data_IF_258814124760
#
_entry.id   IF_258814124760
#
_cell.length_a   1.000
_cell.length_b   1.000
_cell.length_c   1.000
_cell.angle_alpha   90.00
_cell.angle_beta   90.00
_cell.angle_gamma   90.00
#
_symmetry.space_group_name_H-M   'P 1'
#
loop_
_entity.id
_entity.type
_entity.pdbx_description
1 polymer ?
#
# COMPACT_ATOMS: atom_id res chain seq x y z
N UNK A 1 31.63 -42.57 -16.28
CA UNK A 1 30.54 -42.18 -15.45
C UNK A 1 30.24 -40.61 -14.73
N UNK A 2 28.98 -40.41 -15.20
CA UNK A 2 28.72 -38.61 -14.83
C UNK A 2 27.64 -39.12 -13.43
N UNK A 3 28.42 -38.48 -12.28
CA UNK A 3 27.63 -38.78 -11.10
C UNK A 3 26.71 -37.45 -11.22
N UNK A 4 25.41 -37.42 -11.28
CA UNK A 4 24.40 -36.18 -10.96
C UNK A 4 24.53 -36.57 -9.42
N UNK A 5 24.62 -35.96 -9.07
CA UNK A 5 24.60 -34.97 -8.07
C UNK A 5 22.86 -34.24 -7.86
N UNK A 6 22.37 -35.12 -7.50
CA UNK A 6 21.26 -34.50 -6.94
C UNK A 6 20.66 -34.02 -5.47
N UNK A 7 20.93 -32.52 -5.95
CA UNK A 7 20.56 -31.65 -4.49
C UNK A 7 19.98 -30.74 -5.30
N UNK A 8 18.65 -30.84 -4.57
CA UNK A 8 18.26 -29.69 -5.16
C UNK A 8 18.52 -27.74 -4.88
N UNK A 9 18.18 -27.71 -6.31
CA UNK A 9 18.96 -26.19 -6.86
C UNK A 9 18.66 -25.41 -5.70
N UNK A 10 19.59 -24.65 -5.46
CA UNK A 10 19.68 -23.08 -4.93
C UNK A 10 18.84 -22.39 -4.78
N UNK A 11 18.39 -22.36 -6.14
CA UNK A 11 16.90 -21.74 -6.54
C UNK A 11 16.11 -21.83 -5.63
N UNK A 12 15.31 -23.48 -5.70
CA UNK A 12 14.12 -23.93 -4.64
C UNK A 12 14.95 -23.92 -3.46
N UNK A 13 15.66 -23.30 -2.56
CA UNK A 13 16.21 -22.67 -1.11
C UNK A 13 15.67 -21.42 -1.28
N UNK A 14 16.33 -20.72 -2.64
CA UNK A 14 15.60 -19.32 -2.16
C UNK A 14 14.29 -18.78 -2.37
N UNK A 15 13.22 -19.83 -3.52
CA UNK A 15 12.11 -19.01 -3.74
C UNK A 15 11.54 -19.86 -2.08
N UNK A 16 11.65 -20.95 -1.07
CA UNK A 16 11.18 -21.13 -0.15
C UNK A 16 11.52 -20.62 0.81
N UNK A 17 12.82 -19.66 0.66
CA UNK A 17 12.88 -18.53 2.11
C UNK A 17 12.12 -17.46 1.92
N UNK A 18 12.16 -16.73 0.67
CA UNK A 18 11.43 -16.04 0.17
C UNK A 18 9.86 -16.23 0.29
N UNK A 19 9.03 -17.25 0.07
CA UNK A 19 7.91 -17.43 0.81
C UNK A 19 7.77 -17.28 2.01
N UNK A 20 8.28 -17.97 2.96
CA UNK A 20 8.04 -17.96 4.08
C UNK A 20 8.38 -16.78 4.50
N UNK A 21 8.99 -15.89 4.34
CA UNK A 21 9.44 -14.80 4.29
C UNK A 21 8.29 -13.72 4.31
N UNK A 22 7.45 -13.62 2.98
CA UNK A 22 6.23 -13.36 2.77
C UNK A 22 5.10 -14.34 3.58
N UNK A 23 5.11 -15.22 3.87
CA UNK A 23 3.97 -15.76 4.69
C UNK A 23 4.09 -15.07 6.22
N UNK A 24 5.61 -15.47 6.69
CA UNK A 24 5.51 -14.27 8.04
C UNK A 24 4.89 -12.79 8.34
N UNK A 25 5.43 -12.40 7.20
CA UNK A 25 4.97 -11.27 6.90
C UNK A 25 3.21 -10.72 6.93
N UNK A 26 2.78 -11.80 6.06
CA UNK A 26 1.19 -11.87 5.89
C UNK A 26 0.80 -12.31 7.34
N UNK A 27 1.09 -12.99 8.12
CA UNK A 27 1.30 -13.82 9.34
C UNK A 27 1.16 -12.56 10.31
N UNK A 28 1.93 -11.77 10.35
CA UNK A 28 2.47 -10.55 11.16
C UNK A 28 1.29 -9.53 10.87
N UNK A 29 1.44 -9.41 9.51
CA UNK A 29 -0.25 -8.61 9.17
C UNK A 29 -1.45 -8.67 9.15
N UNK A 30 -1.84 -10.11 9.71
CA UNK A 30 -2.80 -10.91 9.70
C UNK A 30 -3.72 -11.01 11.04
N UNK A 31 -2.54 -10.92 11.93
CA UNK A 31 -2.99 -11.18 13.59
C UNK A 31 -2.24 -9.43 14.35
N UNK A 32 -1.87 -8.74 14.03
CA UNK A 32 -1.27 -7.55 14.28
C UNK A 32 -1.57 -6.63 14.05
N UNK A 33 -2.80 -6.62 12.31
CA UNK A 33 -3.26 -5.09 12.04
C UNK A 33 -4.58 -5.17 12.81
N UNK A 34 -4.70 -3.70 13.35
CA UNK A 34 -5.57 -3.64 13.71
C UNK A 34 -6.85 -3.00 12.96
N UNK A 35 -7.61 -3.71 12.23
CA UNK A 35 -8.70 -3.03 11.04
C UNK A 35 -9.35 -2.48 11.59
N UNK A 36 -9.93 -2.09 12.87
CA UNK A 36 -10.59 -1.23 13.21
C UNK A 36 -9.88 0.10 12.92
N UNK A 37 -8.32 0.48 13.90
CA UNK A 37 -7.63 1.62 13.37
C UNK A 37 -7.27 1.86 11.98
N UNK A 38 -6.96 0.57 11.50
CA UNK A 38 -6.94 0.73 9.75
C UNK A 38 -8.01 1.76 8.92
N UNK A 39 -9.11 0.85 9.18
CA UNK A 39 -10.07 1.62 8.52
C UNK A 39 -11.52 3.22 9.23
N UNK A 40 -10.78 2.69 10.22
CA UNK A 40 -11.16 4.67 10.93
C UNK A 40 -9.83 5.49 10.14
N UNK A 41 -8.72 5.06 9.88
CA UNK A 41 -7.23 6.07 9.93
C UNK A 41 -8.09 6.37 7.99
N UNK A 42 -8.53 5.57 7.42
CA UNK A 42 -8.60 5.29 5.84
C UNK A 42 -10.27 6.36 5.71
N UNK A 43 -11.26 5.76 6.66
CA UNK A 43 -12.30 7.21 6.38
C UNK A 43 -12.11 8.59 6.75
N UNK A 44 -11.25 8.60 7.61
CA UNK A 44 -10.54 9.94 8.27
C UNK A 44 -9.97 10.65 7.27
N UNK A 45 -9.08 10.13 6.30
CA UNK A 45 -8.42 10.37 5.12
C UNK A 45 -9.26 10.89 4.07
N UNK A 46 -10.24 9.98 3.79
CA UNK A 46 -11.56 10.42 2.64
C UNK A 46 -11.96 11.22 2.78
N UNK A 47 -12.59 11.18 3.99
CA UNK A 47 -13.90 12.02 4.35
C UNK A 47 -13.03 13.88 4.53
N UNK A 48 -11.66 14.07 4.21
CA UNK A 48 -10.50 15.37 4.84
C UNK A 48 -10.49 15.55 3.47
N UNK A 49 -11.41 17.15 3.40
CA UNK A 49 -11.66 17.69 1.78
C UNK A 49 -10.15 18.69 1.43
N UNK A 50 -8.96 18.66 2.63
CA UNK A 50 -7.94 19.50 2.07
C UNK A 50 -6.74 18.54 1.64
N UNK A 51 -7.12 17.03 2.21
CA UNK A 51 -6.21 15.87 1.99
C UNK A 51 -6.59 15.39 1.02
N UNK A 52 -7.87 15.32 0.33
CA UNK A 52 -8.56 15.23 -1.28
C UNK A 52 -8.24 16.14 -2.21
N UNK A 53 -8.50 17.77 -1.66
CA UNK A 53 -7.69 18.34 -2.79
C UNK A 53 -6.55 18.71 -2.71
N UNK A 54 -5.46 18.73 -1.86
CA UNK A 54 -3.81 18.97 -2.04
C UNK A 54 -3.50 17.33 -2.20
N UNK A 55 -3.74 16.41 -2.48
CA UNK A 55 -3.17 14.94 -2.39
C UNK A 55 -3.51 13.82 -3.06
N UNK A 56 -5.13 13.39 -2.94
CA UNK A 56 -5.73 12.54 -3.39
C UNK A 56 -5.50 12.66 -5.00
N UNK A 57 -6.30 14.24 -5.30
CA UNK A 57 -6.49 14.41 -6.58
C UNK A 57 -5.19 14.53 -7.60
N UNK A 58 -3.68 15.38 -7.38
CA UNK A 58 -2.86 14.95 -7.92
C UNK A 58 -1.97 13.70 -7.90
N UNK A 59 -2.34 12.84 -7.00
CA UNK A 59 -1.99 11.72 -7.10
C UNK A 59 -2.70 10.85 -8.29
N UNK A 60 -3.99 10.23 -8.18
CA UNK A 60 -5.02 10.20 -9.51
C UNK A 60 -4.07 11.09 -10.89
N UNK A 61 -3.82 12.13 -10.79
CA UNK A 61 -3.28 12.78 -12.06
C UNK A 61 -2.42 12.50 -12.46
N UNK A 62 -1.59 11.94 -11.53
CA UNK A 62 -0.21 11.10 -11.90
C UNK A 62 -0.03 9.47 -12.67
N UNK A 63 -0.80 9.04 -11.73
CA UNK A 63 -1.04 7.48 -12.11
C UNK A 63 -1.95 7.39 -13.17
N UNK A 64 -2.86 8.71 -13.24
CA UNK A 64 -3.40 8.64 -14.94
C UNK A 64 -2.57 9.13 -16.37
N UNK A 65 -1.90 10.23 -16.07
CA UNK A 65 -0.27 10.16 -16.93
C UNK A 65 0.26 9.39 -17.27
N UNK A 66 0.72 8.49 -16.49
CA UNK A 66 1.68 7.68 -16.43
C UNK A 66 1.13 6.19 -16.88
N UNK A 67 -0.53 6.14 -16.94
CA UNK A 67 -0.81 4.67 -17.49
C UNK A 67 -1.16 5.12 -19.02
N UNK A 68 -1.58 6.64 -19.17
CA UNK A 68 -1.53 6.68 -20.97
C UNK A 68 -0.20 6.59 -21.18
N UNK A 69 0.93 7.30 -20.57
CA UNK A 69 1.87 6.99 -21.55
C UNK A 69 3.14 5.24 -21.37
N UNK A 70 1.89 4.63 -21.10
CA UNK A 70 2.32 2.99 -20.69
C UNK A 70 4.09 2.72 -19.54
N UNK A 71 3.46 3.94 -18.51
CA UNK A 71 4.96 4.03 -17.77
C UNK A 71 4.02 3.68 -16.41
N UNK A 72 3.19 3.37 -16.32
CA UNK A 72 2.55 2.88 -14.74
C UNK A 72 3.33 1.31 -14.16
N UNK A 73 3.91 2.03 -13.11
CA UNK A 73 4.18 0.89 -12.34
C UNK A 73 3.45 0.62 -10.83
N UNK A 74 2.48 -0.36 -11.24
CA UNK A 74 1.78 -0.58 -10.45
C UNK A 74 2.55 -1.11 -8.47
N UNK A 75 3.62 -1.92 -8.66
CA UNK A 75 4.10 -2.41 -7.23
C UNK A 75 5.06 -0.89 -6.96
N UNK A 76 4.92 0.23 -7.66
CA UNK A 76 5.53 1.68 -7.07
C UNK A 76 4.57 2.28 -6.43
N UNK A 77 3.17 2.45 -6.62
CA UNK A 77 2.27 2.98 -6.65
C UNK A 77 2.06 3.23 -5.01
N UNK A 78 1.92 2.09 -4.08
CA UNK A 78 2.08 2.16 -2.87
C UNK A 78 2.83 3.71 -1.99
N UNK A 79 3.48 3.28 -2.75
CA UNK A 79 4.85 4.33 -1.83
C UNK A 79 4.11 5.96 -1.84
N UNK A 80 3.43 6.34 -3.19
CA UNK A 80 2.85 7.27 -3.73
C UNK A 80 1.70 7.39 -2.57
N UNK A 81 0.76 6.68 -2.26
CA UNK A 81 -0.22 6.73 -1.29
C UNK A 81 0.37 6.76 0.07
N UNK A 82 1.64 6.17 0.26
CA UNK A 82 1.83 6.30 1.67
C UNK A 82 2.11 7.62 2.29
N UNK A 83 2.63 8.48 0.94
CA UNK A 83 2.79 9.64 1.53
C UNK A 83 1.57 10.60 2.40
N UNK A 84 0.09 10.31 1.55
CA UNK A 84 -1.42 10.72 1.59
C UNK A 84 -1.37 9.44 3.58
N UNK A 85 -1.35 8.79 3.59
CA UNK A 85 -1.49 8.18 4.45
C UNK A 85 -0.77 8.25 5.50
N UNK A 86 0.86 8.83 5.72
CA UNK A 86 1.47 9.40 6.73
C UNK A 86 0.74 10.77 6.91
N UNK A 87 0.62 11.62 5.86
CA UNK A 87 -0.10 13.18 6.12
C UNK A 87 -1.37 12.80 7.06
N UNK A 88 -2.03 11.71 7.00
CA UNK A 88 -3.26 11.68 7.20
C UNK A 88 -3.52 11.57 8.42
N UNK A 89 -2.38 10.10 9.20
CA UNK A 89 -2.22 10.23 10.34
C UNK A 89 -1.52 11.42 11.53
N UNK A 90 -0.60 11.53 10.91
CA UNK A 90 -0.44 13.06 11.41
C UNK A 90 -1.51 14.24 11.90
N UNK A 91 -2.31 13.84 11.21
CA UNK A 91 -3.61 15.22 10.89
C UNK A 91 -4.10 14.46 11.82
N UNK A 92 -4.75 13.20 12.17
CA UNK A 92 -5.25 12.55 13.20
C UNK A 92 -5.26 12.73 14.38
N UNK A 93 -3.71 12.45 14.66
CA UNK A 93 -3.13 12.56 15.86
C UNK A 93 -2.97 13.98 16.37
N UNK A 94 -3.18 14.81 15.80
CA UNK A 94 -2.74 16.51 15.52
C UNK A 94 -4.86 17.19 16.66
N UNK A 95 -5.50 16.36 16.02
CA UNK A 95 -6.73 16.18 16.12
C UNK A 95 -7.35 15.48 17.50
N UNK A 96 -7.19 14.42 17.73
CA UNK A 96 -7.01 13.82 18.55
C UNK A 96 -6.24 12.94 19.51
N UNK A 97 -4.85 13.26 19.43
CA UNK A 97 -4.00 12.71 19.96
C UNK A 97 -3.63 11.61 20.18
N UNK A 98 -2.77 11.52 21.09
CA UNK A 98 -2.01 9.66 20.62
C UNK A 98 -0.50 9.96 19.98
N UNK A 99 -0.36 8.98 19.46
CA UNK A 99 0.90 8.17 19.52
C UNK A 99 1.30 7.38 17.97
N UNK A 100 1.56 7.84 16.93
CA UNK A 100 1.93 7.42 15.49
C UNK A 100 2.30 6.55 15.61
N UNK A 101 3.24 5.62 16.31
CA UNK A 101 3.93 4.51 15.92
C UNK A 101 3.06 3.30 16.81
N UNK A 102 2.24 4.00 17.82
CA UNK A 102 1.63 2.53 18.44
C UNK A 102 0.18 2.47 17.79
N UNK A 103 -0.64 4.22 17.92
CA UNK A 103 -1.98 3.88 16.57
C UNK A 103 -2.01 3.63 14.93
N UNK A 104 -0.72 3.87 14.62
CA UNK A 104 -1.14 3.42 13.13
C UNK A 104 0.43 3.16 12.83
N UNK A 105 1.04 2.02 13.23
CA UNK A 105 2.80 1.11 12.96
C UNK A 105 2.17 1.18 11.69
N UNK A 106 3.80 1.56 10.87
CA UNK A 106 4.55 1.68 9.40
C UNK A 106 3.44 0.76 8.74
N UNK A 107 3.25 -1.06 9.23
CA UNK A 107 2.84 -2.20 8.73
C UNK A 107 1.29 -1.72 8.29
N UNK A 108 0.65 -1.11 8.82
CA UNK A 108 -0.94 -0.72 9.32
C UNK A 108 -0.80 0.72 7.95
N UNK A 109 0.03 1.61 7.92
CA UNK A 109 -0.12 2.62 7.21
C UNK A 109 -0.08 1.97 5.51
N UNK A 110 1.53 1.26 5.79
CA UNK A 110 1.30 0.66 4.30
C UNK A 110 0.11 -0.69 3.86
N UNK A 111 -0.65 -0.85 4.78
CA UNK A 111 -1.77 -1.49 4.39
C UNK A 111 -2.95 -0.60 3.44
N UNK A 112 -3.26 0.46 3.85
CA UNK A 112 -3.74 1.44 3.94
C UNK A 112 -3.55 1.97 2.69
N UNK A 113 -2.06 2.32 2.28
CA UNK A 113 -1.52 2.42 0.97
C UNK A 113 -1.90 1.74 -0.04
N UNK A 114 -1.94 0.42 0.64
CA UNK A 114 -1.87 -0.50 -0.82
C UNK A 114 -2.74 -0.73 -1.01
N UNK A 115 -4.33 -0.76 -0.04
CA UNK A 115 -6.03 -0.76 -0.26
C UNK A 115 -6.20 1.03 -1.26
N UNK A 116 -5.31 2.06 -1.24
CA UNK A 116 -5.74 2.96 -2.06
C UNK A 116 -4.97 2.81 -3.14
N UNK A 117 -4.02 2.31 -3.30
CA UNK A 117 -3.05 2.27 -4.48
C UNK A 117 -4.43 1.23 -5.90
N UNK A 118 -4.62 -0.37 -4.91
CA UNK A 118 -5.76 -0.80 -5.88
C UNK A 118 -6.99 -0.16 -6.12
N UNK A 119 -7.29 0.81 -5.22
CA UNK A 119 -9.15 1.09 -5.50
C UNK A 119 -8.67 1.95 -6.87
N UNK A 120 -7.90 3.25 -6.86
CA UNK A 120 -8.24 4.10 -7.30
C UNK A 120 -7.90 3.88 -8.70
N UNK A 121 -6.75 2.93 -8.89
CA UNK A 121 -6.51 2.19 -10.04
C UNK A 121 -7.51 1.74 -10.86
N UNK A 122 -8.35 0.35 -9.70
CA UNK A 122 -9.47 0.47 -10.58
C UNK A 122 -10.78 0.94 -10.60
N UNK A 123 -10.96 2.14 -10.19
CA UNK A 123 -11.20 3.63 -10.34
C UNK A 123 -11.25 4.77 -11.41
N UNK A 124 -9.75 4.39 -12.00
CA UNK A 124 -9.45 5.07 -13.17
C UNK A 124 -9.65 4.29 -14.74
N UNK A 125 -9.45 2.66 -14.36
CA UNK A 125 -9.52 1.74 -15.14
C UNK A 125 -10.87 1.43 -15.83
N UNK A 126 -11.88 1.40 -14.56
CA UNK A 126 -13.53 1.50 -14.80
C UNK A 126 -13.86 2.73 -15.52
N UNK A 127 -13.78 4.13 -15.46
CA UNK A 127 -13.73 5.51 -15.65
C UNK A 127 -13.01 5.50 -17.52
N UNK A 128 -12.04 4.65 -17.88
CA UNK A 128 -11.74 4.74 -19.23
C UNK A 128 -10.71 5.87 -18.74
N UNK A 129 -10.21 6.00 -18.16
CA UNK A 129 -9.12 7.10 -18.13
C UNK A 129 -9.66 8.35 -18.22
N UNK A 130 -10.86 8.84 -17.90
CA UNK A 130 -11.54 9.98 -17.74
C UNK A 130 -11.42 10.42 -16.97
N UNK A 131 -12.16 12.08 -16.65
CA UNK A 131 -11.56 12.37 -15.29
C UNK A 131 -12.37 12.03 -14.10
N UNK A 132 -12.32 11.40 -12.87
CA UNK A 132 -13.23 11.05 -11.63
C UNK A 132 -13.66 12.24 -10.69
#
# INVERSE_FOLDING_TARGET
GMEYVSGGSMIEKWKNAAFDKVRAIRSRLGEGLDAHAARELKLYIEDDKDLYRQQIVPIIKNVQRKMKSGKYDHAQAPKLWLYLVDNGAKKYIKDYGGDMKTLFPKDLRLSIANEFANEYKAKIEIHSGEMI
#
